data_IF_187380176872
#
_entry.id   IF_187380176872
#
_cell.length_a   1.000
_cell.length_b   1.000
_cell.length_c   1.000
_cell.angle_alpha   90.00
_cell.angle_beta   90.00
_cell.angle_gamma   90.00
#
_symmetry.space_group_name_H-M   'P 1'
#
loop_
_entity.id
_entity.type
_entity.pdbx_description
1 polymer ?
#
# COMPACT_ATOMS: atom_id res chain seq x y z
N UNK A 1 -21.33 14.46 51.73
CA UNK A 1 -20.36 14.98 51.03
C UNK A 1 -20.74 14.32 49.56
N UNK A 2 -20.86 14.41 48.56
CA UNK A 2 -21.02 13.69 47.43
C UNK A 2 -19.75 14.21 46.25
N UNK A 3 -18.66 14.08 46.30
CA UNK A 3 -17.49 14.35 45.40
C UNK A 3 -17.71 14.01 44.35
N UNK A 4 -18.18 15.22 43.54
CA UNK A 4 -18.39 15.33 41.67
C UNK A 4 -17.18 15.00 40.62
N UNK A 5 -16.64 13.62 40.69
CA UNK A 5 -15.68 13.49 39.40
C UNK A 5 -16.14 13.88 38.23
N UNK A 6 -16.33 14.96 37.53
CA UNK A 6 -16.48 15.55 36.18
C UNK A 6 -14.96 14.71 35.44
N UNK A 7 -15.29 13.73 34.52
CA UNK A 7 -14.22 13.37 33.61
C UNK A 7 -14.34 14.52 32.66
N UNK A 8 -13.78 15.39 32.62
CA UNK A 8 -13.49 16.83 31.45
C UNK A 8 -12.78 15.77 30.26
N UNK A 9 -13.50 15.17 29.27
CA UNK A 9 -13.03 14.78 27.86
C UNK A 9 -13.26 16.52 26.72
N UNK A 10 -12.17 17.43 27.52
CA UNK A 10 -11.66 18.02 26.97
C UNK A 10 -10.62 17.83 25.79
N UNK A 11 -10.84 16.87 24.55
CA UNK A 11 -10.33 16.90 23.87
C UNK A 11 -9.86 17.77 22.60
N UNK A 12 -9.14 18.62 23.13
CA UNK A 12 -8.90 19.92 21.96
C UNK A 12 -8.19 19.47 20.53
N UNK A 13 -9.22 19.05 19.92
CA UNK A 13 -8.65 19.14 18.28
C UNK A 13 -7.79 20.06 17.99
N UNK A 14 -6.43 20.50 18.84
CA UNK A 14 -5.68 21.46 19.14
C UNK A 14 -5.47 21.72 16.90
N UNK A 15 -5.76 22.72 16.49
CA UNK A 15 -5.68 22.85 15.09
C UNK A 15 -4.27 23.47 15.59
N UNK A 16 -3.07 23.17 15.46
CA UNK A 16 -1.83 23.57 15.43
C UNK A 16 -1.29 23.67 14.13
N UNK A 17 -1.30 25.00 13.89
CA UNK A 17 -0.70 25.88 12.68
C UNK A 17 1.00 25.23 12.60
N UNK A 18 0.72 24.91 11.49
CA UNK A 18 2.08 23.91 11.04
C UNK A 18 3.32 24.94 11.27
N UNK A 19 3.13 26.08 11.47
CA UNK A 19 4.25 27.14 11.93
C UNK A 19 4.98 27.42 10.28
N UNK A 20 4.55 27.06 9.90
CA UNK A 20 5.34 27.04 8.23
C UNK A 20 6.26 26.55 7.77
N UNK A 21 6.75 25.49 8.88
CA UNK A 21 7.30 23.70 8.58
C UNK A 21 7.17 23.22 7.35
N UNK A 22 8.33 22.62 6.61
CA UNK A 22 8.10 21.80 5.72
C UNK A 22 7.75 20.53 6.35
N UNK A 23 7.32 19.73 5.70
CA UNK A 23 7.00 18.48 6.14
C UNK A 23 8.08 17.11 6.79
N UNK A 24 9.14 17.57 5.83
CA UNK A 24 10.47 16.91 6.23
C UNK A 24 11.18 17.42 7.64
N UNK A 25 11.02 19.19 7.86
CA UNK A 25 11.68 19.75 9.13
C UNK A 25 10.53 19.12 10.40
N UNK A 26 9.22 19.15 9.83
CA UNK A 26 8.49 18.47 11.02
C UNK A 26 8.54 17.01 11.30
N UNK A 27 9.43 16.08 10.62
CA UNK A 27 9.40 14.98 10.58
C UNK A 27 10.62 15.03 11.49
N UNK A 28 11.73 15.57 11.71
CA UNK A 28 12.95 15.71 12.39
C UNK A 28 12.89 16.06 13.32
N UNK A 29 11.54 16.74 13.90
CA UNK A 29 11.22 16.77 15.16
C UNK A 29 10.59 16.31 16.44
N UNK A 30 10.07 14.78 15.48
CA UNK A 30 9.27 14.33 15.93
C UNK A 30 9.67 12.66 17.21
N UNK A 31 9.68 12.95 18.10
CA UNK A 31 10.44 11.66 18.93
C UNK A 31 8.42 10.58 18.82
N UNK A 32 9.55 9.56 18.17
CA UNK A 32 8.73 8.34 17.45
C UNK A 32 8.33 7.68 18.43
N UNK A 33 8.99 7.50 19.97
CA UNK A 33 8.69 7.18 21.20
C UNK A 33 7.19 7.74 22.06
N UNK A 34 7.09 9.17 21.64
CA UNK A 34 5.85 9.55 22.40
C UNK A 34 4.70 9.72 21.32
N UNK A 35 4.67 9.33 20.36
CA UNK A 35 4.26 9.50 19.78
C UNK A 35 3.12 8.04 19.17
N UNK A 36 1.68 8.55 19.39
CA UNK A 36 0.21 7.49 19.30
C UNK A 36 0.37 7.05 17.52
N UNK A 37 0.30 5.69 17.73
CA UNK A 37 0.71 5.08 16.61
C UNK A 37 -0.93 5.14 16.20
N UNK A 38 -1.27 5.70 15.41
CA UNK A 38 -2.74 5.54 14.49
C UNK A 38 -2.58 5.70 13.01
N UNK A 39 -3.37 4.17 12.22
CA UNK A 39 -3.09 3.42 11.10
C UNK A 39 -3.92 4.20 9.88
N UNK A 40 -4.76 5.36 10.77
CA UNK A 40 -5.86 5.58 9.76
C UNK A 40 -5.81 7.36 9.45
N UNK A 41 -5.00 7.64 11.00
CA UNK A 41 -4.26 8.95 10.95
C UNK A 41 -3.59 8.71 11.48
N UNK A 42 -2.05 9.04 10.88
CA UNK A 42 -1.31 9.13 10.88
C UNK A 42 -0.51 10.19 11.60
N UNK A 43 0.19 10.35 12.73
CA UNK A 43 0.52 11.25 13.24
C UNK A 43 2.04 12.30 12.22
N UNK A 44 3.11 11.19 12.03
CA UNK A 44 3.68 11.63 11.12
C UNK A 44 3.36 12.22 9.83
N UNK A 45 4.13 13.03 9.62
CA UNK A 45 4.24 13.44 7.68
C UNK A 45 4.53 12.41 7.24
N UNK A 46 5.85 11.63 7.34
CA UNK A 46 6.16 10.16 6.24
C UNK A 46 4.75 9.67 6.75
N UNK A 47 4.52 9.09 7.20
CA UNK A 47 3.34 8.21 7.48
C UNK A 47 1.93 8.78 6.81
N UNK A 48 1.86 10.04 6.28
CA UNK A 48 0.78 10.56 5.98
C UNK A 48 1.09 10.36 4.48
N UNK A 49 2.36 10.99 4.16
CA UNK A 49 2.29 10.52 2.60
C UNK A 49 2.24 8.95 1.89
N UNK A 50 2.85 8.70 2.61
CA UNK A 50 2.97 6.39 2.47
C UNK A 50 1.33 6.00 2.23
N UNK A 51 0.25 6.69 3.54
CA UNK A 51 -0.97 6.45 2.97
C UNK A 51 -1.50 7.18 2.74
N UNK A 52 -1.05 8.18 2.18
CA UNK A 52 -1.85 8.87 0.83
C UNK A 52 -1.89 7.78 -0.56
N UNK A 53 -0.37 7.43 -0.49
CA UNK A 53 -0.07 6.34 -1.88
C UNK A 53 -0.56 5.31 -1.73
N UNK A 54 -0.94 4.61 -0.77
CA UNK A 54 -1.99 3.62 -0.35
C UNK A 54 -3.37 3.65 -0.82
N UNK A 55 -3.76 4.83 -0.47
CA UNK A 55 -5.36 5.07 -0.87
C UNK A 55 -5.52 5.20 -2.19
N UNK A 56 -4.39 6.17 -2.44
CA UNK A 56 -4.19 6.29 -4.36
C UNK A 56 -4.80 4.93 -4.88
N UNK A 57 -3.55 3.81 -4.46
CA UNK A 57 -3.29 2.73 -5.03
C UNK A 57 -4.76 1.98 -4.61
N UNK A 58 -4.93 1.90 -3.75
CA UNK A 58 -6.32 1.16 -3.42
C UNK A 58 -7.80 1.78 -4.48
N UNK A 59 -7.43 3.00 -4.42
CA UNK A 59 -8.97 3.58 -5.36
C UNK A 59 -8.53 3.23 -7.01
N UNK A 60 -7.49 3.16 -7.30
CA UNK A 60 -7.15 2.39 -8.55
C UNK A 60 -7.29 0.90 -8.59
N UNK A 61 -7.06 0.38 -7.57
CA UNK A 61 -7.57 -1.34 -7.72
C UNK A 61 -9.27 -1.62 -7.31
N UNK A 62 -9.62 -0.73 -6.75
CA UNK A 62 -10.87 -0.77 -6.67
C UNK A 62 -11.45 -0.61 -7.91
N UNK A 63 -11.43 0.51 -8.97
CA UNK A 63 -11.71 1.07 -10.04
C UNK A 63 -11.31 -0.22 -11.04
N UNK A 64 -10.52 -0.62 -11.09
CA UNK A 64 -10.05 -1.79 -12.08
C UNK A 64 -10.95 -3.22 -12.03
N UNK A 65 -10.62 -3.72 -10.72
CA UNK A 65 -11.42 -4.84 -10.16
C UNK A 65 -12.56 -4.53 -10.49
N UNK A 66 -13.42 -3.93 -10.08
CA UNK A 66 -15.12 -3.98 -9.41
C UNK A 66 -15.63 -3.06 -10.69
N UNK A 67 -15.35 -1.76 -11.92
CA UNK A 67 -15.74 -1.89 -12.48
C UNK A 67 -16.03 -2.28 -13.61
N UNK A 68 -15.17 -3.40 -14.17
CA UNK A 68 -16.09 -4.39 -15.15
C UNK A 68 -16.95 -4.99 -14.77
N UNK A 69 -17.31 -5.58 -13.24
CA UNK A 69 -18.34 -6.65 -12.47
C UNK A 69 -19.67 -5.65 -13.11
N UNK A 70 -19.29 -4.11 -12.02
CA UNK A 70 -20.22 -3.20 -12.28
C UNK A 70 -21.03 -2.74 -13.65
N UNK A 71 -20.12 -2.56 -14.64
CA UNK A 71 -20.30 -2.26 -15.96
C UNK A 71 -21.14 -3.17 -16.55
N UNK A 72 -20.75 -4.88 -16.28
CA UNK A 72 -21.63 -6.11 -16.70
C UNK A 72 -22.76 -5.50 -16.48
N UNK A 73 -23.13 -5.41 -15.11
CA UNK A 73 -24.68 -4.81 -14.41
C UNK A 73 -25.27 -3.96 -15.57
N UNK A 74 -24.82 -2.71 -15.42
CA UNK A 74 -25.64 -1.31 -16.12
C UNK A 74 -25.65 -1.54 -16.96
N UNK A 75 -24.43 -1.97 -18.04
CA UNK A 75 -24.56 -1.74 -19.53
C UNK A 75 -24.04 -2.97 -20.23
N UNK A 76 -24.91 -4.58 -20.29
CA UNK A 76 -24.71 -6.12 -20.44
C UNK A 76 -24.22 -5.79 -21.70
N UNK A 77 -25.58 -5.05 -22.63
CA UNK A 77 -25.14 -5.30 -24.26
C UNK A 77 -23.53 -5.08 -24.69
N UNK A 78 -22.89 -3.43 -23.92
CA UNK A 78 -21.69 -3.26 -24.34
C UNK A 78 -20.74 -4.67 -23.89
N UNK A 79 -20.53 -5.06 -22.85
CA UNK A 79 -20.05 -5.66 -21.91
C UNK A 79 -19.92 -6.99 -22.75
N UNK A 80 -21.01 -7.53 -22.83
CA UNK A 80 -21.11 -8.73 -23.86
C UNK A 80 -21.25 -8.57 -24.95
N UNK A 81 -20.69 -7.51 -25.73
CA UNK A 81 -20.35 -7.18 -27.24
C UNK A 81 -19.13 -7.77 -27.49
N UNK A 82 -18.94 -8.29 -28.87
CA UNK A 82 -17.79 -8.89 -29.15
C UNK A 82 -16.76 -8.10 -29.62
N UNK A 83 -15.32 -8.02 -29.46
CA UNK A 83 -14.64 -7.41 -29.85
C UNK A 83 -14.16 -7.92 -30.94
N UNK A 84 -13.80 -6.53 -32.23
CA UNK A 84 -13.41 -6.56 -33.44
C UNK A 84 -12.49 -7.70 -33.68
N UNK A 85 -11.29 -8.34 -32.82
CA UNK A 85 -10.35 -8.68 -32.97
C UNK A 85 -9.75 -9.76 -32.32
N UNK A 86 -10.84 -9.96 -31.24
CA UNK A 86 -10.21 -11.21 -30.47
C UNK A 86 -12.07 -11.92 -30.34
N UNK A 87 -12.47 -11.42 -31.02
CA UNK A 87 -14.13 -12.33 -31.14
C UNK A 87 -14.61 -12.65 -29.75
N UNK A 88 -14.03 -12.21 -28.72
CA UNK A 88 -14.43 -12.72 -27.35
C UNK A 88 -15.44 -11.62 -26.73
N UNK A 89 -16.29 -11.87 -26.27
CA UNK A 89 -17.31 -10.31 -24.98
C UNK A 89 -16.13 -9.64 -24.32
N UNK A 90 -15.90 -8.37 -24.53
CA UNK A 90 -15.43 -7.21 -23.53
C UNK A 90 -15.39 -7.48 -22.29
N UNK A 91 -15.87 -8.03 -21.84
CA UNK A 91 -15.98 -8.03 -19.80
C UNK A 91 -15.22 -9.02 -19.61
N UNK A 92 -14.80 -10.38 -20.72
CA UNK A 92 -13.59 -11.49 -20.32
C UNK A 92 -12.59 -10.82 -20.35
N UNK A 93 -12.24 -9.62 -21.51
CA UNK A 93 -11.27 -9.32 -21.76
C UNK A 93 -10.41 -8.00 -20.67
N UNK A 94 -11.39 -7.45 -19.65
CA UNK A 94 -11.08 -6.43 -18.85
C UNK A 94 -10.73 -6.95 -17.44
N UNK A 95 -11.25 -8.76 -17.97
CA UNK A 95 -11.05 -9.48 -16.60
C UNK A 95 -9.82 -9.81 -16.37
N UNK A 96 -9.34 -10.40 -17.71
CA UNK A 96 -8.19 -11.29 -17.68
C UNK A 96 -7.02 -10.39 -18.16
N UNK A 97 -6.85 -8.95 -18.86
CA UNK A 97 -6.21 -8.18 -19.09
C UNK A 97 -5.60 -6.92 -18.63
N UNK A 98 -7.01 -6.31 -18.32
CA UNK A 98 -7.18 -4.93 -17.86
C UNK A 98 -6.89 -5.44 -15.82
N UNK A 99 -7.27 -6.81 -15.52
CA UNK A 99 -7.44 -7.05 -13.88
C UNK A 99 -5.77 -6.98 -13.80
N UNK A 100 -4.91 -7.89 -13.85
CA UNK A 100 -3.81 -8.21 -14.39
C UNK A 100 -2.54 -7.25 -14.11
N UNK A 101 -3.08 -6.82 -15.04
CA UNK A 101 -2.36 -5.88 -15.94
C UNK A 101 -2.27 -4.56 -15.48
N UNK A 102 -3.24 -4.03 -14.44
CA UNK A 102 -3.40 -3.35 -13.51
C UNK A 102 -2.48 -3.47 -12.45
N UNK A 103 -2.72 -4.16 -12.04
CA UNK A 103 -1.97 -4.81 -10.54
C UNK A 103 -0.29 -4.91 -11.10
N UNK A 104 -0.21 -5.26 -12.01
CA UNK A 104 1.54 -5.14 -12.35
C UNK A 104 1.79 -3.81 -12.35
N UNK A 105 1.49 -2.95 -13.27
CA UNK A 105 1.11 -1.49 -13.28
C UNK A 105 1.41 -0.50 -11.90
N UNK A 106 0.38 -0.97 -10.98
CA UNK A 106 0.10 -0.53 -9.63
C UNK A 106 1.64 -0.91 -8.77
N UNK A 107 1.93 -2.44 -9.38
CA UNK A 107 3.38 -2.85 -8.13
C UNK A 107 4.51 -1.72 -8.83
N UNK A 108 4.47 -1.55 -10.20
CA UNK A 108 5.72 -0.79 -10.30
C UNK A 108 5.55 0.17 -9.92
N UNK A 109 4.40 1.18 -10.14
CA UNK A 109 4.12 2.56 -9.60
C UNK A 109 4.01 2.82 -8.00
N UNK A 110 3.79 1.58 -7.21
CA UNK A 110 3.85 1.84 -5.82
C UNK A 110 5.19 1.83 -5.23
N UNK A 111 5.79 1.00 -5.81
CA UNK A 111 7.47 1.25 -5.34
C UNK A 111 8.77 2.15 -6.14
N UNK A 112 7.99 2.96 -7.08
CA UNK A 112 8.99 4.16 -7.36
C UNK A 112 8.10 5.30 -6.68
N UNK A 113 7.01 5.18 -5.74
CA UNK A 113 6.22 5.92 -5.48
C UNK A 113 6.70 6.34 -4.10
N UNK A 114 7.20 4.93 -3.44
CA UNK A 114 7.25 4.69 -1.93
C UNK A 114 9.21 5.17 -1.90
N UNK A 115 9.75 4.86 -3.06
CA UNK A 115 11.23 5.26 -2.93
C UNK A 115 11.06 6.56 -3.22
N UNK A 116 10.44 7.70 -3.85
CA UNK A 116 10.51 8.85 -3.76
C UNK A 116 10.08 9.48 -2.21
N UNK A 117 9.39 8.82 -1.39
CA UNK A 117 8.88 8.99 -0.04
C UNK A 117 10.48 8.94 0.32
N UNK A 118 10.86 7.91 0.84
CA UNK A 118 12.34 7.34 1.40
C UNK A 118 13.29 8.50 1.35
N UNK A 119 13.42 8.77 -0.42
CA UNK A 119 14.51 9.78 -0.64
C UNK A 119 13.68 11.07 0.06
N UNK A 120 12.57 11.91 0.09
CA UNK A 120 12.20 12.81 0.43
C UNK A 120 12.64 13.07 1.94
N UNK A 121 11.84 12.07 2.67
CA UNK A 121 12.88 12.24 4.13
C UNK A 121 14.18 11.51 4.30
N UNK A 122 14.55 11.26 3.58
CA UNK A 122 16.16 10.98 3.63
C UNK A 122 16.90 9.64 4.26
N UNK A 123 15.49 8.68 4.40
CA UNK A 123 15.09 7.48 4.78
C UNK A 123 16.81 6.35 3.39
N UNK A 124 17.80 6.11 4.12
CA UNK A 124 18.79 5.58 3.76
C UNK A 124 18.49 4.03 4.18
N UNK A 125 18.03 2.77 2.64
CA UNK A 125 18.00 1.41 3.17
C UNK A 125 19.51 1.22 2.99
N UNK A 126 19.95 1.03 4.33
CA UNK A 126 20.85 0.37 4.62
C UNK A 126 21.65 -1.00 3.87
N UNK A 127 22.34 -1.44 3.05
CA UNK A 127 22.60 -2.25 2.35
C UNK A 127 23.20 -2.83 3.48
N UNK A 128 22.52 -3.73 3.80
CA UNK A 128 22.62 -5.13 4.88
C UNK A 128 24.13 -5.86 3.99
N UNK A 129 25.47 -5.81 4.04
CA UNK A 129 26.47 -6.87 3.03
C UNK A 129 26.05 -7.58 3.53
N UNK A 130 25.78 -8.54 3.19
CA UNK A 130 25.83 -9.67 3.75
C UNK A 130 27.00 -10.62 4.48
N UNK A 131 26.89 -10.56 5.53
CA UNK A 131 27.15 -10.86 6.97
C UNK A 131 27.69 -12.50 5.87
N UNK A 132 28.91 -12.50 6.18
CA UNK A 132 30.18 -13.67 5.35
C UNK A 132 30.07 -14.56 6.29
N UNK A 133 28.39 -14.98 6.39
CA UNK A 133 28.27 -16.23 7.51
C UNK A 133 28.60 -17.61 6.62
N UNK A 134 30.15 -17.98 7.12
CA UNK A 134 30.79 -19.10 6.36
C UNK A 134 29.83 -20.12 6.18
N UNK A 135 29.49 -20.05 4.70
CA UNK A 135 29.45 -21.68 4.15
C UNK A 135 28.11 -22.45 4.65
N UNK A 136 26.95 -21.93 4.52
CA UNK A 136 26.01 -22.83 4.31
C UNK A 136 25.80 -23.47 2.99
N UNK A 137 26.20 -24.86 3.02
CA UNK A 137 26.03 -25.14 1.37
C UNK A 137 24.58 -24.95 0.90
N UNK A 138 24.77 -24.20 -0.39
CA UNK A 138 22.86 -24.00 -0.96
C UNK A 138 22.69 -25.70 -1.76
N UNK A 139 22.70 -26.44 -1.25
CA UNK A 139 22.36 -27.95 -1.53
C UNK A 139 22.23 -28.94 -0.82
N UNK A 140 20.90 -28.82 -0.68
CA UNK A 140 19.70 -29.99 0.04
C UNK A 140 19.11 -30.54 -0.47
N UNK A 141 18.58 -30.65 -1.06
CA UNK A 141 17.19 -30.75 -1.92
C UNK A 141 17.33 -32.48 -0.94
N UNK A 142 16.37 -32.66 -0.74
CA UNK A 142 15.68 -34.12 0.16
C UNK A 142 15.49 -34.44 -1.30
N UNK A 143 16.07 -35.54 -1.18
CA UNK A 143 15.40 -36.30 -2.21
C UNK A 143 14.78 -37.90 -1.17
N UNK A 144 13.75 -38.02 -1.53
CA UNK A 144 12.51 -38.76 -0.61
C UNK A 144 13.35 -40.45 -1.37
N UNK A 145 14.07 -40.96 -0.72
CA UNK A 145 14.57 -42.62 -1.40
C UNK A 145 13.23 -43.40 -1.18
N UNK A 146 12.61 -43.48 -2.55
CA UNK A 146 11.47 -44.68 -2.98
C UNK A 146 12.86 -45.88 -2.88
N UNK A 147 12.05 -46.58 -2.13
CA UNK A 147 12.68 -47.71 -2.20
C UNK A 147 11.89 -49.08 -3.66
N UNK A 148 12.22 -49.41 -4.33
CA UNK A 148 11.74 -50.32 -4.90
C UNK A 148 11.82 -51.89 -3.95
N UNK A 149 10.27 -52.29 -4.64
CA UNK A 149 9.81 -53.76 -4.37
C UNK A 149 9.93 -54.57 -5.74
#
# INVERSE_FOLDING_TARGET
MSEKTNHDTDDPHDIATDGGLSDVEREQQIDYMDVEINLLKPATPFMRDHLRIIWTGFAIWVLTTFAPITATRLAPDLMTSQMPLIGFPLHYFLLAIVGPGAALVLSVWYARKRDQIDDKYGIEQGVVEPETTDSVPDDAAATDGGVDE
#
